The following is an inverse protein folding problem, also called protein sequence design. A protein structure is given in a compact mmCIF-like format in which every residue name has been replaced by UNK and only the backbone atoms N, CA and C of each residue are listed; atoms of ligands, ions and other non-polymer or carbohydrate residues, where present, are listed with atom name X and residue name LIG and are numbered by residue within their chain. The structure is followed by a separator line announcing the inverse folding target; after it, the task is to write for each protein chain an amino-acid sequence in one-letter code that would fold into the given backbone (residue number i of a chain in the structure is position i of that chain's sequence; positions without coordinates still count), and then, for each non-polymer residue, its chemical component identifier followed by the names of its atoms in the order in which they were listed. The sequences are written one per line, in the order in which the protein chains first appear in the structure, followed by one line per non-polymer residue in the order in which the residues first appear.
data_IF_360698001960
#
_entry.id   IF_360698001960
#
_cell.length_a   1.000
_cell.length_b   1.000
_cell.length_c   1.000
_cell.angle_alpha   90.00
_cell.angle_beta   90.00
_cell.angle_gamma   90.00
#
_symmetry.space_group_name_H-M   'P 1'
#
loop_
_entity.id
_entity.type
_entity.pdbx_description
1 polymer ?
#
# COMPACT_ATOMS: atom_id res chain seq x y z
N UNK A 1 35.12 27.49 2.05
CA UNK A 1 34.68 28.55 2.78
C UNK A 1 35.04 28.76 3.77
N UNK A 2 35.48 27.75 5.15
CA UNK A 2 36.15 27.90 6.71
C UNK A 2 37.39 28.99 6.10
N UNK A 3 38.35 28.45 5.52
CA UNK A 3 39.45 29.15 5.41
C UNK A 3 39.32 30.73 4.77
N UNK A 4 38.12 31.00 4.24
CA UNK A 4 38.35 32.23 3.62
C UNK A 4 37.20 33.32 4.87
N UNK A 5 36.39 32.98 5.75
CA UNK A 5 35.67 33.36 7.15
C UNK A 5 35.04 32.39 7.46
N UNK A 6 35.39 32.64 8.78
CA UNK A 6 35.55 31.60 9.57
C UNK A 6 33.66 32.07 10.43
N UNK A 7 32.99 33.73 10.61
CA UNK A 7 32.07 34.15 10.78
C UNK A 7 31.22 33.36 9.82
N UNK A 8 31.07 33.51 8.57
CA UNK A 8 30.00 32.66 7.67
C UNK A 8 30.04 31.45 7.93
N UNK A 9 30.51 30.84 7.89
CA UNK A 9 30.69 29.17 8.76
C UNK A 9 29.81 28.91 9.88
N UNK A 10 30.07 29.79 11.04
CA UNK A 10 29.38 29.17 11.99
C UNK A 10 27.66 29.68 12.15
N UNK A 11 27.88 30.92 11.14
CA UNK A 11 26.10 31.19 10.77
C UNK A 11 25.50 30.51 10.14
N UNK A 12 26.16 29.66 8.90
CA UNK A 12 25.68 28.68 8.26
C UNK A 12 25.48 27.08 9.48
N UNK A 13 26.53 27.03 10.47
CA UNK A 13 25.91 25.67 11.12
C UNK A 13 25.01 25.92 12.26
N UNK A 14 24.55 27.08 12.41
CA UNK A 14 23.03 27.36 13.25
C UNK A 14 22.00 27.44 12.30
N UNK A 15 22.12 28.39 11.21
CA UNK A 15 20.83 28.19 10.21
C UNK A 15 20.37 26.87 9.60
N UNK A 16 21.45 25.52 10.01
CA UNK A 16 20.98 24.22 9.17
C UNK A 16 19.94 23.53 10.42
N UNK A 17 20.51 23.33 11.91
CA UNK A 17 19.64 22.80 12.53
C UNK A 17 17.99 23.66 12.73
N UNK A 18 18.15 24.99 12.56
CA UNK A 18 16.78 25.43 12.60
C UNK A 18 15.83 25.49 11.70
N UNK A 19 16.48 25.58 10.21
CA UNK A 19 15.96 25.03 9.23
C UNK A 19 15.52 23.34 9.32
N UNK A 20 15.87 22.53 9.71
CA UNK A 20 15.78 21.22 9.74
C UNK A 20 14.63 21.11 10.49
N UNK A 21 14.47 21.69 11.90
CA UNK A 21 13.24 21.73 13.04
C UNK A 21 12.44 22.03 12.37
N UNK A 22 12.72 23.27 11.82
CA UNK A 22 11.11 23.99 10.98
C UNK A 22 10.85 22.93 10.14
N UNK A 23 11.20 22.80 8.97
CA UNK A 23 11.19 21.49 8.06
C UNK A 23 10.66 20.73 8.57
N UNK A 24 11.09 19.72 9.61
CA UNK A 24 10.45 18.78 10.28
C UNK A 24 9.10 18.77 11.06
N UNK A 25 9.08 19.91 11.61
CA UNK A 25 7.51 20.41 12.33
C UNK A 25 6.47 20.68 10.95
N UNK A 26 6.71 21.13 10.15
CA UNK A 26 6.14 21.37 8.77
C UNK A 26 5.57 20.00 7.81
N UNK A 27 6.64 18.69 7.84
CA UNK A 27 6.23 17.69 7.22
C UNK A 27 5.29 16.72 7.98
N UNK A 28 5.70 17.30 9.34
CA UNK A 28 4.56 16.15 10.39
C UNK A 28 3.17 16.90 10.00
N UNK A 29 2.59 17.78 10.06
CA UNK A 29 1.30 18.54 9.80
C UNK A 29 1.17 18.62 8.41
N UNK A 30 1.95 18.65 7.39
CA UNK A 30 1.73 17.79 6.30
C UNK A 30 1.05 16.61 5.78
N UNK A 31 2.44 15.66 6.47
CA UNK A 31 1.96 14.52 6.72
C UNK A 31 0.18 13.87 7.67
N UNK A 32 0.01 14.87 8.61
CA UNK A 32 -1.52 14.25 9.03
C UNK A 32 -2.50 14.77 7.52
N UNK A 33 -2.36 16.18 7.70
CA UNK A 33 -3.37 16.80 6.86
C UNK A 33 -3.53 15.99 5.27
N UNK A 34 -2.37 15.22 4.60
CA UNK A 34 -2.33 14.04 3.41
C UNK A 34 -3.32 12.51 4.59
N UNK A 35 -2.96 12.38 5.53
CA UNK A 35 -4.19 11.14 6.14
C UNK A 35 -5.57 11.75 5.69
N UNK A 36 -5.88 12.79 6.59
CA UNK A 36 -7.35 13.04 6.79
C UNK A 36 -8.01 13.29 5.31
N UNK A 37 -7.26 13.97 4.07
CA UNK A 37 -7.45 14.07 2.89
C UNK A 37 -7.72 12.61 2.34
N UNK A 38 -6.55 11.72 2.63
CA UNK A 38 -6.77 10.20 2.13
C UNK A 38 -7.86 9.46 2.88
N UNK A 39 -8.50 10.08 4.57
CA UNK A 39 -9.73 9.30 4.57
C UNK A 39 -11.06 9.78 4.19
N UNK A 40 -10.69 10.99 3.84
CA UNK A 40 -12.17 11.90 3.66
C UNK A 40 -12.85 10.94 2.02
N UNK A 41 -12.00 10.76 0.74
CA UNK A 41 -12.50 9.36 -0.12
C UNK A 41 -12.32 8.20 -0.09
N UNK A 42 -11.65 7.71 0.92
CA UNK A 42 -11.97 6.60 1.17
C UNK A 42 -13.46 6.58 1.33
N UNK A 43 -14.19 7.28 2.01
CA UNK A 43 -15.23 7.58 2.91
C UNK A 43 -16.05 7.98 1.41
N UNK A 44 -15.96 9.14 0.76
CA UNK A 44 -16.72 9.27 -0.47
C UNK A 44 -16.61 7.86 -1.42
N UNK A 45 -15.62 7.17 -1.31
CA UNK A 45 -15.57 6.27 -2.42
C UNK A 45 -16.16 4.35 -2.12
N UNK A 46 -16.29 4.95 -0.65
CA UNK A 46 -17.38 3.75 0.01
C UNK A 46 -18.73 3.78 -0.14
N UNK A 47 -19.00 5.63 0.00
CA UNK A 47 -20.41 5.97 -0.86
C UNK A 47 -20.92 5.49 -1.85
N UNK A 48 -19.70 5.80 -2.89
CA UNK A 48 -20.17 5.64 -4.17
C UNK A 48 -20.13 3.77 -4.21
N UNK A 49 -19.30 3.22 -3.59
CA UNK A 49 -19.37 1.29 -4.05
C UNK A 49 -20.75 0.86 -3.42
N UNK A 50 -21.24 1.47 -2.03
CA UNK A 50 -22.74 0.81 -1.33
C UNK A 50 -23.76 1.62 -2.87
N UNK A 51 -23.43 2.75 -2.95
CA UNK A 51 -24.77 3.21 -3.92
C UNK A 51 -24.90 2.23 -4.96
N UNK A 52 -23.40 1.93 -5.99
CA UNK A 52 -23.34 0.95 -7.08
C UNK A 52 -23.60 -0.36 -6.80
N UNK A 53 -23.37 -0.75 -5.73
CA UNK A 53 -23.85 -2.10 -5.56
C UNK A 53 -25.52 -2.10 -5.01
N UNK A 54 -26.20 -1.08 -4.48
CA UNK A 54 -27.27 -0.88 -4.62
C UNK A 54 -27.98 -0.35 -5.33
N UNK A 55 -27.72 -0.39 -6.48
CA UNK A 55 -28.01 0.38 -7.84
C UNK A 55 -29.63 0.44 -8.06
N UNK A 56 -29.75 -1.17 -8.00
CA UNK A 56 -31.74 -1.62 -7.81
C UNK A 56 -32.66 -1.46 -7.30
N UNK A 57 -31.81 -0.96 -5.84
CA UNK A 57 -32.79 -0.88 -4.88
C UNK A 57 -33.05 0.76 -4.77
N UNK A 58 -31.94 1.51 -5.35
CA UNK A 58 -31.94 2.93 -5.46
C UNK A 58 -33.01 3.46 -6.03
N UNK A 59 -32.85 2.86 -7.51
CA UNK A 59 -34.07 2.56 -8.55
C UNK A 59 -35.29 2.21 -8.44
N UNK A 60 -35.50 1.09 -7.42
CA UNK A 60 -36.62 0.63 -7.10
C UNK A 60 -37.65 1.85 -6.44
N UNK A 61 -36.32 2.56 -5.23
CA UNK A 61 -37.41 3.38 -4.69
C UNK A 61 -37.07 5.45 -5.36
N UNK A 62 -36.54 5.25 -6.70
CA UNK A 62 -37.03 6.82 -6.90
C UNK A 62 -35.24 7.24 -6.14
N UNK A 63 -34.64 7.02 -5.55
CA UNK A 63 -34.20 7.77 -4.70
C UNK A 63 -32.24 8.38 -5.19
N UNK A 64 -32.40 8.28 -6.46
CA UNK A 64 -31.09 8.33 -7.54
C UNK A 64 -30.66 10.09 -6.72
N UNK A 65 -30.97 10.96 -6.58
CA UNK A 65 -30.98 12.42 -6.44
C UNK A 65 -30.55 12.57 -5.00
N UNK A 66 -31.04 11.80 -4.28
CA UNK A 66 -30.04 11.59 -2.36
C UNK A 66 -29.16 11.02 -2.74
N UNK A 67 -28.93 9.95 -3.39
CA UNK A 67 -27.49 9.13 -3.61
C UNK A 67 -26.49 10.42 -4.12
N UNK A 68 -26.64 11.23 -4.93
CA UNK A 68 -25.87 12.22 -5.61
C UNK A 68 -25.24 13.21 -4.91
N UNK A 69 -27.07 13.65 -4.04
CA UNK A 69 -26.54 14.61 -3.23
C UNK A 69 -25.80 14.44 -1.93
N UNK A 70 -25.73 13.07 -1.40
CA UNK A 70 -25.07 12.60 -0.48
C UNK A 70 -23.51 12.51 -0.52
N UNK A 71 -23.16 12.46 -1.91
CA UNK A 71 -21.64 11.55 -2.63
C UNK A 71 -21.14 13.53 -2.56
N UNK A 72 -22.17 14.34 -3.09
CA UNK A 72 -21.61 15.86 -3.23
C UNK A 72 -21.67 16.30 -2.34
N UNK A 73 -22.01 16.03 -1.04
CA UNK A 73 -21.65 16.58 0.32
C UNK A 73 -20.25 16.19 0.62
N UNK A 74 -19.76 15.23 0.68
CA UNK A 74 -18.68 14.49 0.66
C UNK A 74 -17.49 14.57 -0.30
N UNK A 75 -17.94 14.72 -1.31
CA UNK A 75 -16.75 15.63 -2.25
C UNK A 75 -16.29 16.94 -1.52
N UNK A 76 -17.43 17.74 -1.22
CA UNK A 76 -17.39 19.07 -0.74
C UNK A 76 -16.29 19.10 0.25
N UNK A 77 -17.00 18.78 1.40
CA UNK A 77 -16.04 17.85 2.76
C UNK A 77 -14.15 17.93 2.17
N UNK A 78 -13.83 16.63 1.43
CA UNK A 78 -12.75 16.71 0.84
C UNK A 78 -12.39 18.12 0.13
N UNK A 79 -12.80 18.57 -0.19
CA UNK A 79 -12.60 19.92 -0.89
C UNK A 79 -11.75 21.02 -0.31
N UNK A 80 -12.98 21.09 0.50
CA UNK A 80 -12.47 22.12 1.83
C UNK A 80 -11.28 21.88 2.77
N UNK A 81 -10.87 20.50 2.67
CA UNK A 81 -10.16 20.00 3.49
C UNK A 81 -8.62 20.17 2.76
N UNK A 82 -8.44 20.01 1.00
CA UNK A 82 -7.73 20.15 0.27
C UNK A 82 -7.90 21.56 -0.18
N UNK A 83 -8.26 22.28 0.09
CA UNK A 83 -8.09 23.90 0.38
C UNK A 83 -7.68 24.03 1.02
N UNK A 84 -7.64 24.08 2.40
CA UNK A 84 -6.71 24.14 3.84
C UNK A 84 -5.52 23.91 3.68
N UNK A 85 -5.31 22.26 2.71
CA UNK A 85 -3.79 22.21 2.65
C UNK A 85 -3.60 23.18 1.66
N UNK A 86 -3.76 23.11 0.58
CA UNK A 86 -3.05 24.05 -0.28
C UNK A 86 -2.60 25.44 -0.21
N UNK A 87 -3.71 26.31 0.80
CA UNK A 87 -3.47 27.46 1.54
C UNK A 87 -2.01 27.38 1.96
N UNK A 88 -2.20 26.26 2.80
CA UNK A 88 -0.97 26.31 3.80
C UNK A 88 0.89 25.71 2.90
N UNK A 89 0.28 24.61 2.35
CA UNK A 89 1.61 24.53 1.19
C UNK A 89 1.92 25.38 0.61
N UNK A 90 1.14 26.31 -0.22
CA UNK A 90 1.35 27.74 -0.92
C UNK A 90 2.18 29.04 0.13
N UNK A 91 1.31 28.93 1.38
CA UNK A 91 2.01 29.79 1.83
C UNK A 91 3.36 29.42 2.45
N UNK A 92 3.60 28.68 2.72
CA UNK A 92 4.91 27.77 2.90
C UNK A 92 5.86 27.77 2.22
N UNK A 93 5.57 27.04 0.48
CA UNK A 93 6.48 27.65 0.09
C UNK A 93 6.66 28.65 -0.75
N UNK A 94 5.86 29.87 -0.37
CA UNK A 94 6.02 31.31 -1.13
C UNK A 94 6.89 32.25 0.20
N UNK A 95 6.78 31.32 1.63
CA UNK A 95 7.85 32.12 2.43
C UNK A 95 9.46 31.54 1.94
N UNK A 96 9.34 30.15 2.11
CA UNK A 96 10.57 29.56 1.85
C UNK A 96 11.13 30.45 0.34
N UNK A 97 10.64 30.33 -0.55
CA UNK A 97 11.33 30.96 -2.16
C UNK A 97 11.65 32.04 -1.59
N UNK A 98 10.69 33.18 -0.95
CA UNK A 98 10.82 34.59 -0.70
C UNK A 98 12.36 35.06 0.75
N UNK A 99 11.78 33.92 1.39
CA UNK A 99 13.51 33.82 2.64
C UNK A 99 14.67 33.50 1.79
N UNK A 100 14.62 32.78 0.80
CA UNK A 100 15.57 32.43 0.19
C UNK A 100 16.34 33.26 -0.46
N UNK A 101 15.09 33.77 -1.82
CA UNK A 101 15.88 35.16 -2.26
C UNK A 101 15.99 36.43 -1.55
N UNK A 102 15.42 36.82 -0.23
CA UNK A 102 15.99 37.47 0.82
C UNK A 102 17.24 37.36 1.19
N UNK A 103 17.91 36.15 1.40
CA UNK A 103 18.92 35.76 1.96
C UNK A 103 20.08 35.80 0.95
N UNK A 104 19.83 35.57 -0.05
CA UNK A 104 21.32 35.84 -1.76
C UNK A 104 20.86 37.73 -1.48
N UNK A 105 19.79 38.39 -1.29
CA UNK A 105 19.85 39.36 -1.72
C UNK A 105 21.02 40.40 -0.81
N UNK A 106 21.10 39.70 1.21
CA UNK A 106 21.28 40.46 1.92
C UNK A 106 22.56 40.56 1.69
N UNK A 107 22.73 38.82 1.57
CA UNK A 107 24.73 38.43 1.44
C UNK A 107 25.06 38.98 -0.27
N UNK A 108 24.91 39.33 -0.83
CA UNK A 108 24.73 40.76 -2.11
C UNK A 108 25.37 41.61 -1.66
N UNK A 109 24.30 42.35 -0.52
CA UNK A 109 24.40 43.76 -0.84
C UNK A 109 25.27 43.76 0.57
N UNK A 110 25.76 43.14 1.48
CA UNK A 110 26.80 43.14 2.49
C UNK A 110 27.82 42.51 1.98
N UNK A 111 27.86 41.93 0.80
CA UNK A 111 29.23 41.56 0.03
C UNK A 111 29.96 43.08 -0.84
N UNK A 112 28.93 43.46 -1.37
CA UNK A 112 29.46 44.54 -2.29
C UNK A 112 29.92 45.65 -1.15
N UNK A 113 28.91 46.11 0.27
CA UNK A 113 29.26 47.36 1.09
C UNK A 113 31.01 46.45 1.34
N UNK A 114 31.33 45.47 1.42
CA UNK A 114 32.86 44.90 2.32
C UNK A 114 34.00 45.07 0.70
N UNK A 115 33.41 44.72 -0.31
CA UNK A 115 34.12 45.01 -1.69
C UNK A 115 34.49 46.76 -1.68
N UNK A 116 33.31 47.68 -1.15
CA UNK A 116 33.50 48.96 -1.70
C UNK A 116 34.57 49.56 -0.02
N UNK A 117 34.73 49.10 1.11
CA UNK A 117 35.18 49.48 2.24
C UNK A 117 36.70 48.58 1.80
N UNK A 118 37.00 48.09 0.83
CA UNK A 118 38.59 47.36 0.65
C UNK A 118 39.12 46.38 1.68
N UNK A 119 38.06 45.51 2.29
CA UNK A 119 38.37 44.36 2.93
C UNK A 119 38.41 43.35 2.47
N UNK A 120 37.48 43.20 0.70
CA UNK A 120 37.82 42.15 0.32
C UNK A 120 38.05 42.17 -1.35
N UNK A 121 38.54 41.74 -2.32
CA UNK A 121 38.33 41.68 -4.03
C UNK A 121 36.98 40.96 -4.11
N UNK A 122 36.82 41.92 -5.21
CA UNK A 122 35.56 41.06 -6.15
C UNK A 122 35.68 40.04 -7.02
N UNK A 123 37.05 39.54 -7.17
CA UNK A 123 37.27 37.38 -7.36
C UNK A 123 36.69 37.04 -5.87
N UNK A 124 36.55 37.52 -5.04
CA UNK A 124 36.77 36.68 -3.80
C UNK A 124 35.84 36.85 -3.24
N UNK A 125 34.62 37.48 -3.84
CA UNK A 125 33.48 37.31 -3.47
C UNK A 125 32.31 36.31 -4.85
N UNK A 126 32.55 36.43 -5.51
CA UNK A 126 32.72 35.86 -7.06
C UNK A 126 32.20 34.25 -6.52
N UNK A 127 34.19 34.27 -5.97
CA UNK A 127 34.39 32.69 -5.95
C UNK A 127 33.69 32.45 -4.59
N UNK A 128 32.92 32.91 -3.50
CA UNK A 128 32.22 32.68 -2.60
C UNK A 128 30.84 32.28 -2.95
N UNK A 129 30.29 33.59 -3.83
CA UNK A 129 28.88 32.88 -4.11
C UNK A 129 28.69 31.69 -5.29
N UNK A 130 29.53 31.33 -5.91
CA UNK A 130 29.66 30.06 -7.23
C UNK A 130 29.74 29.23 -6.19
N UNK A 131 31.37 29.18 -4.60
CA UNK A 131 30.96 28.14 -3.87
C UNK A 131 29.36 27.53 -3.24
N UNK A 132 29.04 29.05 -2.79
CA UNK A 132 28.32 28.87 -2.04
C UNK A 132 26.55 28.06 -2.75
N UNK A 133 26.19 28.30 -4.68
CA UNK A 133 25.53 28.05 -4.98
C UNK A 133 25.65 26.36 -5.39
N UNK A 134 27.05 25.77 -5.37
CA UNK A 134 27.83 24.81 -5.50
C UNK A 134 27.31 23.78 -4.53
N UNK A 135 27.83 24.15 -3.39
CA UNK A 135 27.54 23.65 -2.17
C UNK A 135 26.13 23.12 -1.72
N UNK A 136 25.43 24.25 -1.77
CA UNK A 136 23.47 24.46 -1.56
C UNK A 136 22.89 23.43 -2.94
N UNK A 137 23.35 23.32 -4.20
CA UNK A 137 22.67 22.26 -4.73
C UNK A 137 23.60 20.70 -4.69
N UNK A 138 24.48 20.96 -4.30
CA UNK A 138 24.75 19.76 -4.16
C UNK A 138 24.60 18.68 -2.61
N UNK A 139 24.21 19.92 -1.24
CA UNK A 139 23.77 18.92 -0.61
C UNK A 139 21.84 18.64 -0.72
N UNK A 140 21.46 19.56 -1.62
CA UNK A 140 19.90 19.72 -2.46
C UNK A 140 20.10 18.05 -3.11
N UNK A 141 20.75 18.10 -3.78
CA UNK A 141 20.50 16.78 -4.69
C UNK A 141 21.02 15.57 -4.03
N UNK A 142 21.95 15.46 -2.59
CA UNK A 142 22.48 14.39 -1.58
C UNK A 142 21.20 13.80 -0.86
N UNK A 143 20.46 14.90 -0.49
CA UNK A 143 19.02 15.13 0.54
C UNK A 143 17.82 14.46 -0.21
N UNK A 144 17.97 14.37 -2.09
CA UNK A 144 17.40 13.97 -2.58
C UNK A 144 17.58 12.46 -3.33
N UNK A 145 18.87 11.88 -2.94
CA UNK A 145 19.44 10.99 -3.38
C UNK A 145 19.18 10.03 -2.16
N UNK A 146 19.41 10.70 -1.00
CA UNK A 146 18.96 10.28 0.27
C UNK A 146 17.28 9.51 0.51
N UNK A 147 16.69 10.78 0.17
CA UNK A 147 14.80 10.01 0.20
C UNK A 147 15.14 9.23 -0.59
N UNK A 148 15.71 8.92 -1.96
CA UNK A 148 14.77 8.24 -2.88
C UNK A 148 15.54 6.69 -2.15
N UNK A 149 16.87 6.73 -2.18
CA UNK A 149 17.44 5.13 -1.15
C UNK A 149 16.41 5.17 -0.26
N UNK A 150 15.77 5.89 0.72
CA UNK A 150 14.80 5.36 1.92
C UNK A 150 13.78 4.74 1.00
N UNK A 151 13.36 5.68 0.48
CA UNK A 151 11.64 4.95 -0.45
C UNK A 151 12.10 3.19 -0.98
N UNK A 152 13.30 3.35 -1.74
CA UNK A 152 13.26 1.96 -2.27
C UNK A 152 13.56 0.78 -1.31
N UNK A 153 14.80 1.18 -0.68
CA UNK A 153 14.39 0.31 1.13
C UNK A 153 13.29 0.03 1.62
N UNK A 154 12.34 1.17 1.80
CA UNK A 154 10.97 0.96 2.37
C UNK A 154 10.00 -0.08 1.49
N UNK A 155 10.43 0.23 -0.02
CA UNK A 155 9.55 -0.74 -0.86
C UNK A 155 10.11 -2.25 -0.94
N UNK A 156 11.23 -2.45 -1.26
CA UNK A 156 11.70 -3.63 -1.18
C UNK A 156 11.34 -4.83 0.20
N UNK A 157 11.49 -4.42 1.41
CA UNK A 157 10.94 -4.60 2.59
C UNK A 157 9.37 -5.15 2.15
N UNK A 158 8.31 -5.04 1.28
CA UNK A 158 7.63 -5.27 0.89
C UNK A 158 7.70 -6.34 0.09
N UNK A 159 8.82 -6.90 -1.21
CA UNK A 159 8.89 -7.57 -1.58
C UNK A 159 9.71 -8.75 -1.00
N UNK A 160 10.42 -8.74 -0.69
CA UNK A 160 10.88 -9.34 0.45
C UNK A 160 10.26 -10.59 1.33
N UNK A 161 9.37 -9.60 2.40
CA UNK A 161 8.02 -10.44 3.16
C UNK A 161 6.89 -11.13 1.82
N UNK A 162 6.96 -10.51 0.71
CA UNK A 162 6.09 -11.46 -0.08
C UNK A 162 6.96 -12.93 -0.34
N UNK A 163 8.41 -12.55 -0.85
CA UNK A 163 9.57 -13.41 -1.54
C UNK A 163 9.61 -14.93 -0.25
N UNK A 164 10.03 -14.12 0.88
CA UNK A 164 10.03 -15.49 2.45
C UNK A 164 8.72 -15.51 2.79
N UNK A 165 7.63 -15.37 2.36
CA UNK A 165 6.30 -16.07 2.56
C UNK A 165 6.48 -17.69 2.29
N UNK A 166 6.12 -18.33 3.55
CA UNK A 166 6.04 -19.56 3.32
C UNK A 166 4.56 -19.80 2.81
N UNK A 167 4.38 -20.76 2.16
CA UNK A 167 3.13 -21.13 1.88
C UNK A 167 2.61 -22.08 2.69
N UNK A 168 1.28 -22.24 3.34
CA UNK A 168 0.51 -22.95 4.42
C UNK A 168 0.04 -23.98 3.53
N UNK A 169 0.61 -24.17 2.11
CA UNK A 169 -0.04 -25.27 1.29
C UNK A 169 1.73 -26.34 0.98
N UNK A 170 1.83 -27.23 1.15
CA UNK A 170 2.47 -28.00 0.41
C UNK A 170 3.16 -27.94 -1.28
N UNK A 171 3.73 -27.61 -1.80
CA UNK A 171 4.31 -28.38 -3.35
C UNK A 171 3.94 -29.07 -3.53
N UNK A 172 3.29 -29.01 -4.76
CA UNK A 172 2.70 -30.69 -5.35
C UNK A 172 3.87 -31.02 -5.76
N UNK A 173 3.36 -32.53 -5.22
CA UNK A 173 4.63 -33.64 -5.42
C UNK A 173 4.46 -33.80 -6.90
N UNK A 174 5.74 -34.71 -6.90
CA UNK A 174 6.24 -34.65 -8.47
C UNK A 174 5.24 -36.29 -9.11
N UNK A 175 4.99 -37.02 -7.96
CA UNK A 175 4.83 -37.91 -8.19
C UNK A 175 2.73 -38.22 -8.21
N UNK A 176 2.28 -38.66 -9.33
CA UNK A 176 0.84 -39.12 -9.33
C UNK A 176 1.27 -40.88 -8.84
N UNK A 177 0.51 -41.31 -8.07
CA UNK A 177 0.38 -42.66 -8.01
C UNK A 177 -0.30 -43.25 -9.44
N UNK A 178 0.37 -43.96 -9.58
CA UNK A 178 -0.96 -45.05 -10.82
C UNK A 178 -1.37 -46.19 -9.96
N UNK A 179 -2.53 -46.01 -10.88
CA UNK A 179 -3.38 -46.58 -10.13
C UNK A 179 -4.65 -45.77 -9.56
N UNK A 180 -5.98 -47.06 -9.79
CA UNK A 180 -7.17 -46.49 -9.80
C UNK A 180 -8.06 -46.34 -8.64
N UNK A 181 -7.84 -45.85 -7.21
CA UNK A 181 -8.26 -45.90 -6.11
C UNK A 181 -9.32 -46.30 -5.68
N UNK A 182 -9.81 -46.64 -4.60
CA UNK A 182 -11.05 -46.19 -3.95
C UNK A 182 -11.21 -44.70 -3.47
N UNK A 183 -12.10 -43.84 -3.68
CA UNK A 183 -11.81 -42.37 -2.69
C UNK A 183 -13.28 -42.97 -1.75
N UNK A 184 -12.38 -42.49 -0.31
CA UNK A 184 -13.44 -42.57 0.76
C UNK A 184 -13.46 -41.23 1.18
N UNK A 185 -14.67 -40.78 1.19
CA UNK A 185 -14.25 -38.90 2.44
C UNK A 185 -15.90 -39.54 3.61
N UNK A 186 -14.67 -40.03 4.97
CA UNK A 186 -15.57 -39.88 5.82
C UNK A 186 -15.61 -38.58 6.73
N UNK A 187 -16.43 -38.51 7.26
CA UNK A 187 -16.90 -37.20 8.09
C UNK A 187 -15.91 -36.04 7.94
N UNK A 188 -16.35 -35.39 6.98
CA UNK A 188 -15.81 -34.15 6.47
C UNK A 188 -16.26 -33.46 6.83
N UNK A 189 -15.22 -31.95 7.50
CA UNK A 189 -15.86 -30.55 7.94
C UNK A 189 -14.98 -29.70 7.61
N UNK A 190 -15.77 -28.96 6.95
CA UNK A 190 -14.92 -27.55 6.20
C UNK A 190 -15.59 -26.15 6.33
N UNK A 191 -14.88 -24.96 6.63
CA UNK A 191 -15.19 -24.05 6.74
C UNK A 191 -14.47 -23.23 5.81
N UNK A 192 -14.53 -21.87 5.23
CA UNK A 192 -13.87 -20.94 4.47
C UNK A 192 -12.83 -20.34 5.15
N UNK A 193 -12.00 -19.88 5.27
CA UNK A 193 -11.10 -18.89 5.94
C UNK A 193 -11.63 -17.72 6.20
N UNK A 194 -11.89 -17.21 5.53
CA UNK A 194 -12.90 -15.98 4.82
C UNK A 194 -14.17 -15.94 6.04
N UNK A 195 -14.80 -17.14 6.39
CA UNK A 195 -16.12 -17.22 7.13
C UNK A 195 -16.00 -18.91 8.03
N UNK A 196 -14.66 -18.47 9.10
CA UNK A 196 -14.73 -19.58 9.92
C UNK A 196 -16.27 -20.23 10.76
N UNK A 197 -16.94 -18.99 11.01
CA UNK A 197 -18.11 -19.24 11.87
C UNK A 197 -18.94 -19.79 10.82
N UNK A 198 -19.26 -20.11 9.42
CA UNK A 198 -19.99 -20.64 8.71
C UNK A 198 -19.58 -21.83 7.82
N UNK A 199 -19.78 -23.18 8.46
CA UNK A 199 -19.58 -24.62 8.42
C UNK A 199 -20.28 -25.02 6.67
N UNK A 200 -19.69 -25.34 5.80
CA UNK A 200 -20.24 -25.35 4.69
C UNK A 200 -20.42 -27.28 4.56
N UNK A 201 -19.47 -27.52 4.64
CA UNK A 201 -19.63 -29.68 5.09
C UNK A 201 -19.63 -29.57 6.27
N UNK A 202 -20.68 -30.87 6.36
CA UNK A 202 -20.39 -30.89 8.05
C UNK A 202 -21.04 -32.15 8.19
N UNK A 203 -19.64 -33.15 8.34
CA UNK A 203 -19.93 -34.44 8.69
C UNK A 203 -20.24 -35.13 7.30
N UNK A 204 -19.59 -34.63 6.22
CA UNK A 204 -19.96 -35.70 4.80
C UNK A 204 -19.13 -37.29 4.52
N UNK A 205 -19.85 -37.68 4.41
CA UNK A 205 -19.38 -39.54 4.40
C UNK A 205 -19.77 -40.10 2.84
N UNK A 206 -19.11 -40.14 2.40
CA UNK A 206 -19.32 -40.84 0.56
C UNK A 206 -18.58 -41.43 0.12
N UNK A 207 -18.74 -42.38 -0.20
CA UNK A 207 -17.53 -43.54 -1.22
C UNK A 207 -17.78 -43.28 -2.56
N UNK A 208 -16.68 -42.98 -3.20
CA UNK A 208 -16.61 -42.87 -4.74
C UNK A 208 -15.98 -44.39 -5.67
N UNK A 209 -16.29 -44.92 -6.40
CA UNK A 209 -16.31 -46.02 -6.60
C UNK A 209 -15.08 -45.22 -8.31
N UNK A 210 -14.19 -46.25 -8.60
CA UNK A 210 -13.66 -45.90 -9.69
C UNK A 210 -14.33 -46.35 -10.92
N UNK A 211 -14.82 -44.96 -11.89
CA UNK A 211 -16.15 -45.73 -12.70
C UNK A 211 -17.27 -45.10 -12.73
N UNK A 212 -17.59 -44.64 -11.84
CA UNK A 212 -19.00 -44.46 -10.94
C UNK A 212 -19.35 -42.95 -11.43
N UNK A 213 -20.39 -42.42 -12.18
CA UNK A 213 -20.76 -41.29 -11.56
C UNK A 213 -21.30 -40.87 -10.55
N UNK A 214 -21.13 -40.37 -9.83
CA UNK A 214 -21.88 -39.44 -8.67
C UNK A 214 -22.30 -38.17 -8.75
N UNK A 215 -23.61 -37.79 -9.01
CA UNK A 215 -24.51 -36.32 -9.29
C UNK A 215 -24.70 -36.03 -7.70
N UNK A 216 -23.87 -34.98 -6.63
CA UNK A 216 -24.45 -34.26 -6.03
C UNK A 216 -25.50 -33.07 -6.17
N UNK A 217 -27.10 -33.65 -5.66
CA UNK A 217 -27.87 -32.70 -6.01
C UNK A 217 -28.18 -32.55 -4.26
N UNK A 218 -29.14 -31.04 -4.09
CA UNK A 218 -29.65 -30.49 -2.90
C UNK A 218 -30.37 -29.30 -3.47
N UNK A 219 -30.34 -28.37 -2.28
CA UNK A 219 -31.52 -27.20 -2.35
C UNK A 219 -30.09 -25.71 -2.82
N UNK A 220 -31.21 -24.60 -3.76
CA UNK A 220 -30.59 -23.81 -3.96
C UNK A 220 -29.56 -22.67 -3.03
N UNK A 221 -28.45 -22.88 -2.94
CA UNK A 221 -27.61 -22.31 -1.60
C UNK A 221 -26.89 -23.94 -0.85
N UNK A 222 -27.30 -24.34 -1.05
CA UNK A 222 -26.55 -26.01 0.09
C UNK A 222 -25.36 -26.35 -0.41
N UNK A 223 -24.74 -25.19 -0.85
CA UNK A 223 -22.91 -25.95 -1.50
C UNK A 223 -22.31 -25.96 -2.86
N UNK A 224 -23.14 -26.97 -3.45
CA UNK A 224 -22.88 -27.73 -4.52
C UNK A 224 -22.24 -27.43 -5.47
N UNK A 225 -22.14 -25.59 -6.06
CA UNK A 225 -20.97 -25.24 -6.44
C UNK A 225 -20.08 -24.63 -5.76
N UNK A 226 -19.84 -24.12 -4.50
CA UNK A 226 -18.86 -24.05 -3.83
C UNK A 226 -18.00 -25.96 -3.76
N UNK A 227 -18.64 -27.05 -3.40
CA UNK A 227 -17.73 -28.22 -3.36
C UNK A 227 -17.40 -29.03 -4.47
N UNK A 228 -17.74 -28.14 -5.89
CA UNK A 228 -17.17 -28.62 -7.24
C UNK A 228 -16.27 -27.66 -6.99
N UNK A 229 -15.98 -26.51 -7.06
CA UNK A 229 -14.90 -25.28 -7.63
C UNK A 229 -13.66 -25.53 -6.16
N UNK A 230 -14.10 -26.32 -5.23
CA UNK A 230 -12.99 -26.47 -3.90
C UNK A 230 -12.67 -27.98 -3.87
N UNK A 231 -13.20 -28.85 -4.07
CA UNK A 231 -12.89 -30.42 -4.30
C UNK A 231 -11.72 -30.66 -4.10
N UNK A 232 -10.36 -29.81 -4.77
CA UNK A 232 -8.91 -29.71 -5.07
C UNK A 232 -8.69 -29.01 -3.04
N UNK A 233 -9.10 -28.07 -2.75
CA UNK A 233 -8.54 -27.49 -1.67
C UNK A 233 -9.14 -28.17 -0.36
N UNK A 234 -10.88 -28.69 -0.42
CA UNK A 234 -10.56 -29.56 0.58
C UNK A 234 -10.19 -30.81 0.87
N UNK A 235 -9.95 -31.64 -0.51
CA UNK A 235 -8.54 -32.82 -0.32
C UNK A 235 -7.54 -32.49 0.25
N UNK A 236 -7.12 -31.51 -0.17
CA UNK A 236 -5.96 -30.70 0.28
C UNK A 236 -5.80 -30.65 1.82
N UNK A 237 -7.12 -29.87 2.29
CA UNK A 237 -7.09 -29.75 3.92
C UNK A 237 -7.20 -31.12 4.87
N UNK A 238 -7.75 -32.28 3.94
CA UNK A 238 -7.92 -33.35 4.78
C UNK A 238 -6.24 -34.38 4.68
N UNK A 239 -5.68 -33.90 3.69
CA UNK A 239 -4.47 -34.51 3.58
C UNK A 239 -3.62 -33.61 4.68
N UNK A 240 -3.45 -32.69 5.09
CA UNK A 240 -2.75 -31.84 6.09
C UNK A 240 -3.23 -32.66 7.51
N UNK A 241 -4.76 -32.64 7.60
CA UNK A 241 -5.54 -33.09 8.65
C UNK A 241 -4.70 -34.96 8.96
N UNK A 242 -4.28 -35.50 8.05
CA UNK A 242 -4.50 -36.85 7.92
C UNK A 242 -2.87 -37.31 7.44
N UNK A 243 -1.75 -36.12 7.85
CA UNK A 243 -0.51 -36.14 8.23
C UNK A 243 0.00 -36.22 9.47
N UNK A 244 -0.96 -35.65 10.38
CA UNK A 244 -1.39 -35.88 11.98
C UNK A 244 -1.28 -37.46 12.54
N UNK A 245 -1.47 -38.42 12.03
CA UNK A 245 -1.86 -39.69 11.83
C UNK A 245 -0.92 -40.35 11.83
N UNK A 246 -0.21 -41.17 12.84
CA UNK A 246 1.14 -41.84 12.16
C UNK A 246 0.61 -43.48 11.56
N UNK A 247 0.00 -43.88 10.47
CA UNK A 247 -0.13 -45.01 9.56
C UNK A 247 -1.74 -44.57 8.90
N UNK A 248 -1.14 -44.45 7.51
CA UNK A 248 -1.95 -44.64 6.64
C UNK A 248 -1.27 -44.10 4.99
N UNK A 249 -0.51 -44.47 4.09
CA UNK A 249 -0.34 -44.54 2.89
C UNK A 249 -1.90 -44.57 2.46
N UNK A 250 -1.77 -43.76 1.39
CA UNK A 250 -3.06 -43.66 -0.02
C UNK A 250 -3.87 -42.51 0.21
N UNK A 251 -4.03 -41.94 -1.44
CA UNK A 251 -4.86 -41.08 -1.98
C UNK A 251 -4.29 -39.90 -2.33
N UNK A 252 -3.81 -39.36 -3.52
CA UNK A 252 -3.47 -38.76 -4.81
C UNK A 252 -4.02 -39.03 -5.61
N UNK A 253 -5.71 -38.89 -6.07
CA UNK A 253 -5.79 -38.81 -7.14
C UNK A 253 -7.57 -37.90 -7.07
N UNK A 254 -7.23 -36.67 -7.49
CA UNK A 254 -8.31 -35.97 -8.01
C UNK A 254 -7.84 -34.65 -7.94
N UNK A 255 -7.40 -34.28 -9.45
CA UNK A 255 -6.79 -33.05 -10.04
C UNK A 255 -7.76 -32.91 -11.57
N UNK A 256 -7.83 -34.19 -11.96
CA UNK A 256 -8.64 -34.52 -13.60
C UNK A 256 -9.61 -34.27 -13.63
N UNK A 257 -10.83 -34.08 -12.91
CA UNK A 257 -12.14 -34.34 -12.71
C UNK A 257 -13.13 -32.96 -12.91
N UNK A 258 -12.23 -31.87 -12.44
CA UNK A 258 -13.31 -30.41 -12.59
C UNK A 258 -13.18 -30.10 -13.63
N UNK A 259 -12.75 -30.21 -15.14
CA UNK A 259 -12.36 -29.87 -16.38
C UNK A 259 -13.56 -29.67 -17.43
N UNK A 260 -14.72 -31.37 -16.70
CA UNK A 260 -15.77 -31.73 -17.25
C UNK A 260 -17.16 -31.13 -17.28
N UNK A 261 -16.82 -30.35 -16.09
CA UNK A 261 -18.64 -29.70 -16.05
C UNK A 261 -18.21 -28.11 -15.84
N UNK A 262 -17.84 -27.17 -16.54
CA UNK A 262 -18.22 -25.78 -17.61
C UNK A 262 -18.90 -26.38 -18.85
N UNK A 263 -19.93 -26.38 -18.50
CA UNK A 263 -21.66 -25.84 -18.82
C UNK A 263 -22.63 -25.63 -17.81
#
# INVERSE_FOLDING_TARGET
MFSSSWKLTLLSLVVVPVTAVTMRRFRRYLKQLSHTIQAAAAVAASVAEESFGAIRTIRSFAQEGYAVSKYSEKVDERLKIGLKRAKVVGLYFGGQNAASKLSIFIVVSYGAYLTITGSMTAGSLTSFILYSLTVGSSVSSLSGSYVSAMKAAGSSRRVFQLLDRVSGMPKPGDKCPVGNPDGELDDVWFAYPSRPSHMVLKGITTKLKPGSKVALVGPSGGGKHQEAGHAHQIMQEQQNRMQLLPSSSILFHCVTLVDVMKF
#
